data_IF_942383218677
#
_entry.id   IF_942383218677
#
_cell.length_a   1.000
_cell.length_b   1.000
_cell.length_c   1.000
_cell.angle_alpha   90.00
_cell.angle_beta   90.00
_cell.angle_gamma   90.00
#
_symmetry.space_group_name_H-M   'P 1'
#
loop_
_entity.id
_entity.type
_entity.pdbx_description
1 polymer ?
#
# COMPACT_ATOMS: atom_id res chain seq x y z
N UNK A 1 -10.65 15.36 -10.08
CA UNK A 1 -11.03 14.22 -10.05
C UNK A 1 -9.75 13.98 -8.55
N UNK A 2 -10.48 12.69 -7.79
CA UNK A 2 -8.76 12.66 -6.51
C UNK A 2 -7.55 12.74 -6.59
N UNK A 3 -7.32 11.64 -8.40
CA UNK A 3 -6.08 12.20 -8.71
C UNK A 3 -5.88 13.82 -8.76
N UNK A 4 -6.00 14.24 -9.42
CA UNK A 4 -6.02 15.82 -9.83
C UNK A 4 -5.74 16.77 -8.50
N UNK A 5 -6.60 16.56 -7.32
CA UNK A 5 -6.38 16.50 -6.03
C UNK A 5 -5.18 16.47 -5.21
N UNK A 6 -4.87 15.06 -5.09
CA UNK A 6 -3.92 14.83 -4.75
C UNK A 6 -2.55 15.26 -5.23
N UNK A 7 -2.62 15.28 -6.38
CA UNK A 7 -1.33 15.89 -7.44
C UNK A 7 -1.07 17.45 -6.75
N UNK A 8 -2.17 18.03 -6.99
CA UNK A 8 -2.22 19.17 -6.75
C UNK A 8 -1.46 19.39 -4.69
N UNK A 9 -2.18 18.78 -4.46
CA UNK A 9 -1.92 18.59 -2.73
C UNK A 9 0.18 18.36 -2.91
N UNK A 10 -0.03 17.42 -3.34
CA UNK A 10 1.77 17.42 -3.76
C UNK A 10 2.58 18.39 -4.35
N UNK A 11 2.02 19.36 -5.19
CA UNK A 11 2.67 20.19 -5.29
C UNK A 11 2.65 21.65 -4.35
N UNK A 12 2.05 21.05 -3.56
CA UNK A 12 1.53 22.12 -2.29
C UNK A 12 2.99 22.17 -1.21
N UNK A 13 2.72 21.09 -0.52
CA UNK A 13 3.30 20.55 0.33
C UNK A 13 4.61 19.79 -0.31
N UNK A 14 5.64 19.95 0.39
CA UNK A 14 7.28 19.52 0.08
C UNK A 14 7.10 17.94 0.92
N UNK A 15 6.35 17.52 1.99
CA UNK A 15 6.67 16.61 2.77
C UNK A 15 5.48 15.42 2.21
N UNK A 16 4.42 15.76 1.55
CA UNK A 16 3.51 14.72 0.97
C UNK A 16 3.82 14.29 -0.53
N UNK A 17 4.05 12.96 -0.93
CA UNK A 17 4.04 12.64 -2.14
C UNK A 17 2.71 11.59 -2.39
N UNK A 18 2.13 11.69 -3.34
CA UNK A 18 0.89 11.12 -4.07
C UNK A 18 1.66 10.39 -5.16
N UNK A 19 1.59 8.56 -4.90
CA UNK A 19 2.44 7.71 -6.03
C UNK A 19 0.82 6.88 -6.28
N UNK A 20 0.33 7.28 -7.45
CA UNK A 20 -0.58 6.39 -8.66
C UNK A 20 -0.03 5.09 -8.75
N UNK A 21 -0.51 4.23 -8.45
CA UNK A 21 -0.46 2.44 -9.49
C UNK A 21 -1.12 2.03 -9.82
N UNK A 22 -1.30 1.56 -11.63
CA UNK A 22 -2.00 0.70 -11.74
C UNK A 22 -1.43 -0.59 -12.28
N UNK A 23 -2.07 -1.89 -11.66
CA UNK A 23 -1.58 -2.83 -12.05
C UNK A 23 -1.95 -3.95 -13.36
N UNK A 24 -2.77 -3.06 -14.42
CA UNK A 24 -3.50 -3.78 -15.47
C UNK A 24 -3.09 -3.26 -16.19
N UNK A 25 -1.88 -2.10 -16.36
CA UNK A 25 -2.20 -0.73 -17.25
C UNK A 25 -1.30 -0.98 -18.51
N UNK A 26 -2.06 -1.01 -19.73
CA UNK A 26 -1.09 -1.93 -21.30
C UNK A 26 0.31 -0.88 -20.88
N UNK A 27 1.23 -1.80 -21.83
CA UNK A 27 2.49 -0.89 -22.33
C UNK A 27 2.18 -0.04 -23.24
N UNK A 28 1.53 -0.26 -23.68
CA UNK A 28 1.14 0.84 -25.32
C UNK A 28 0.32 2.15 -24.55
N UNK A 29 -0.07 2.33 -23.23
CA UNK A 29 -0.92 3.67 -22.90
C UNK A 29 -0.12 4.62 -22.39
N UNK A 30 -0.32 5.98 -22.75
CA UNK A 30 -0.20 7.17 -21.79
C UNK A 30 0.26 7.38 -20.34
N UNK A 31 0.34 6.45 -19.79
CA UNK A 31 0.58 5.85 -18.21
C UNK A 31 1.80 6.20 -18.17
N UNK A 32 2.52 7.24 -17.09
CA UNK A 32 3.47 7.31 -16.83
C UNK A 32 3.67 7.74 -15.27
N UNK A 33 3.01 7.09 -14.51
CA UNK A 33 2.73 6.76 -13.20
C UNK A 33 3.40 5.32 -13.18
N UNK A 34 3.21 4.93 -11.64
CA UNK A 34 3.88 3.67 -11.21
C UNK A 34 2.94 2.65 -11.56
N UNK A 35 3.67 1.37 -12.60
CA UNK A 35 2.75 0.27 -12.50
C UNK A 35 2.93 -1.01 -11.99
N UNK A 36 2.25 -1.83 -11.89
CA UNK A 36 1.83 -3.27 -10.85
C UNK A 36 1.16 -2.37 -9.64
N UNK A 37 1.28 -3.63 -8.74
CA UNK A 37 0.84 -3.55 -7.41
C UNK A 37 1.08 -2.51 -6.76
N UNK A 38 0.14 -2.02 -5.70
CA UNK A 38 0.81 -0.70 -4.40
C UNK A 38 1.59 -0.96 -3.52
N UNK A 39 1.99 -2.13 -3.13
CA UNK A 39 3.30 -2.89 -2.55
C UNK A 39 4.58 -2.60 -3.30
N UNK A 40 4.35 -2.90 -4.80
CA UNK A 40 5.51 -2.75 -5.04
C UNK A 40 5.67 -1.67 -5.82
N UNK A 41 4.99 -0.21 -5.35
CA UNK A 41 5.29 0.58 -6.04
C UNK A 41 5.59 1.42 -3.96
N UNK A 42 5.32 0.67 -3.29
CA UNK A 42 5.50 1.14 -1.98
C UNK A 42 7.45 1.08 -1.61
N UNK A 43 7.42 -0.13 -1.92
CA UNK A 43 8.43 -0.89 -2.10
C UNK A 43 9.41 0.07 -2.79
N UNK A 44 9.61 0.67 -4.29
CA UNK A 44 10.38 1.50 -5.36
C UNK A 44 10.56 2.64 -4.23
N UNK A 45 9.31 3.41 -4.20
CA UNK A 45 8.71 4.81 -3.49
C UNK A 45 10.57 4.73 -2.30
N UNK A 46 10.35 3.67 -1.21
CA UNK A 46 11.35 3.96 -0.05
C UNK A 46 12.11 3.17 -0.53
N UNK A 47 12.96 2.25 -1.79
CA UNK A 47 13.68 1.48 -1.88
C UNK A 47 13.75 0.96 -0.78
N UNK A 48 12.72 0.17 -0.68
CA UNK A 48 12.55 -1.63 0.48
C UNK A 48 13.36 -1.09 1.93
N UNK A 49 12.81 0.16 2.35
CA UNK A 49 13.65 0.59 3.83
C UNK A 49 12.31 1.35 4.56
N UNK A 50 11.44 0.77 5.32
CA UNK A 50 10.57 1.67 6.41
C UNK A 50 10.59 2.28 7.52
N UNK A 51 11.50 1.15 8.04
CA UNK A 51 12.02 1.71 9.47
C UNK A 51 11.62 3.00 9.85
N UNK A 52 11.39 3.12 10.69
CA UNK A 52 10.75 4.61 11.23
C UNK A 52 9.55 5.31 10.84
N UNK A 53 8.84 4.40 10.11
CA UNK A 53 7.56 4.98 9.67
C UNK A 53 6.56 4.53 10.21
N UNK A 54 5.12 4.80 10.35
CA UNK A 54 3.62 3.88 10.36
C UNK A 54 3.22 4.25 8.96
N UNK A 55 2.62 2.90 8.77
CA UNK A 55 2.11 2.47 7.74
C UNK A 55 0.45 2.13 7.83
N UNK A 56 -0.67 3.05 7.26
CA UNK A 56 -2.19 2.78 7.31
C UNK A 56 -2.46 2.06 5.94
N UNK A 57 -3.36 1.07 6.37
CA UNK A 57 -3.64 0.08 5.04
C UNK A 57 -5.04 0.03 4.89
N UNK A 58 -5.76 0.20 4.11
CA UNK A 58 -7.26 0.03 3.44
C UNK A 58 -7.55 -0.69 2.32
N UNK A 59 -7.96 -1.40 2.27
CA UNK A 59 -8.68 -2.23 1.16
C UNK A 59 -8.42 -3.55 1.25
N UNK A 60 -8.79 -4.05 0.52
CA UNK A 60 -8.81 -5.85 -0.13
C UNK A 60 -8.30 -6.70 0.68
N UNK A 61 -8.10 -7.93 1.48
CA UNK A 61 -7.74 -8.81 2.38
C UNK A 61 -6.01 -9.05 1.59
N UNK A 62 -6.68 -9.84 0.67
CA UNK A 62 -4.71 -9.58 -0.48
C UNK A 62 -4.45 -8.66 -0.85
N UNK A 63 -4.64 -7.81 -1.30
CA UNK A 63 -3.92 -6.31 -1.00
C UNK A 63 -3.25 -6.07 0.42
N UNK A 64 -4.21 -6.01 1.53
CA UNK A 64 -3.55 -5.48 2.78
C UNK A 64 -2.48 -6.68 3.19
N UNK A 65 -2.49 -8.18 2.89
CA UNK A 65 -1.52 -9.12 3.63
C UNK A 65 0.14 -8.61 2.74
N UNK A 66 -0.68 -8.42 1.33
CA UNK A 66 0.75 -8.39 0.47
C UNK A 66 1.22 -7.05 0.83
N UNK A 67 1.06 -6.13 1.50
CA UNK A 67 1.62 -4.71 1.99
C UNK A 67 1.97 -4.64 2.85
N UNK A 68 1.48 -5.98 4.00
CA UNK A 68 1.99 -6.23 5.48
C UNK A 68 3.20 -7.00 5.63
N UNK A 69 3.32 -8.03 4.31
CA UNK A 69 4.64 -8.97 4.25
C UNK A 69 5.70 -8.07 3.08
N UNK A 70 5.62 -7.07 2.88
CA UNK A 70 6.28 -6.30 2.24
C UNK A 70 6.84 -5.26 2.71
N UNK A 71 6.23 -4.37 3.32
CA UNK A 71 6.60 -3.68 4.68
C UNK A 71 7.26 -4.35 6.02
N UNK A 72 6.97 -5.03 6.13
CA UNK A 72 7.78 -6.41 7.17
C UNK A 72 9.12 -6.52 6.86
N UNK A 73 9.32 -6.27 5.26
CA UNK A 73 10.56 -7.43 4.93
C UNK A 73 11.58 -5.93 4.67
N UNK A 74 10.98 -4.68 4.75
CA UNK A 74 11.61 -3.13 4.62
C UNK A 74 11.82 -3.21 6.51
N UNK A 75 11.69 -4.14 7.22
CA UNK A 75 11.51 -3.44 9.22
C UNK A 75 10.63 -2.62 9.55
N UNK A 76 9.60 -2.71 9.02
CA UNK A 76 8.60 -1.96 9.79
C UNK A 76 7.69 -3.11 10.10
N UNK A 77 7.60 -3.32 11.47
CA UNK A 77 7.03 -4.22 12.32
C UNK A 77 5.24 -3.78 13.33
N UNK A 78 4.58 -5.15 13.33
CA UNK A 78 3.53 -5.00 13.41
C UNK A 78 2.71 -3.49 14.49
N UNK A 79 3.50 -3.25 15.38
CA UNK A 79 3.60 -2.35 16.39
C UNK A 79 3.19 -0.97 15.59
N UNK A 80 3.27 -0.50 14.30
CA UNK A 80 3.44 0.42 13.88
C UNK A 80 2.94 0.37 11.73
N UNK A 81 2.05 -0.64 12.20
CA UNK A 81 1.19 -1.10 10.66
C UNK A 81 -0.32 -0.63 11.35
N UNK A 82 -1.03 0.02 10.83
CA UNK A 82 -2.69 -0.06 11.35
C UNK A 82 -3.33 -0.23 9.79
N UNK A 83 -4.62 -1.81 10.08
CA UNK A 83 -5.25 -1.78 9.10
C UNK A 83 -6.57 -1.57 8.87
N UNK A 84 -7.15 -1.40 7.96
CA UNK A 84 -8.86 -1.66 8.05
C UNK A 84 -8.60 -2.48 6.37
N UNK A 85 -9.80 -3.84 6.74
CA UNK A 85 -9.86 -4.76 5.39
C UNK A 85 -11.35 -4.02 5.12
N UNK A 86 -11.27 -4.58 4.10
CA UNK A 86 -12.61 -4.43 3.41
C UNK A 86 -13.20 -5.99 3.15
N UNK A 87 -13.98 -6.25 4.26
CA UNK A 87 -14.60 -7.84 4.24
C UNK A 87 -16.07 -7.23 3.70
N UNK A 88 -15.84 -8.50 2.48
CA UNK A 88 -16.83 -9.22 2.20
C UNK A 88 -17.48 -10.04 2.74
N UNK A 89 -19.11 -10.57 2.20
CA UNK A 89 -19.32 -11.79 3.15
C UNK A 89 -18.37 -12.99 2.56
N UNK A 90 -17.92 -13.26 1.42
CA UNK A 90 -17.24 -14.32 0.66
C UNK A 90 -15.68 -14.70 1.94
N UNK A 91 -15.33 -13.16 2.38
CA UNK A 91 -13.97 -13.22 3.10
C UNK A 91 -14.69 -13.34 5.08
N UNK A 92 -15.56 -13.51 5.15
CA UNK A 92 -16.02 -13.51 6.49
C UNK A 92 -15.67 -15.32 6.72
N UNK A 93 -15.39 -16.32 5.71
CA UNK A 93 -14.70 -17.83 6.13
C UNK A 93 -13.50 -17.52 6.39
N UNK A 94 -12.64 -16.72 5.77
CA UNK A 94 -11.43 -16.56 5.28
C UNK A 94 -10.18 -16.50 7.31
N UNK A 95 -9.98 -17.55 7.84
CA UNK A 95 -9.07 -17.59 8.97
C UNK A 95 -7.98 -16.08 8.98
N UNK A 96 -7.74 -15.45 10.73
CA UNK A 96 -7.40 -15.02 10.73
C UNK A 96 -5.47 -14.86 10.13
N UNK A 97 -5.01 -13.60 9.83
CA UNK A 97 -4.01 -13.36 8.77
C UNK A 97 -3.09 -13.90 9.89
N UNK A 98 -2.09 -15.20 9.51
CA UNK A 98 -1.54 -15.92 10.24
C UNK A 98 0.32 -14.89 10.57
N UNK A 99 0.13 -13.75 10.50
CA UNK A 99 1.30 -12.76 10.04
C UNK A 99 1.16 -11.72 11.17
N UNK A 100 0.04 -12.05 11.74
CA UNK A 100 -0.47 -11.52 13.43
C UNK A 100 -0.25 -12.20 14.93
N UNK A 101 0.61 -12.65 14.93
CA UNK A 101 0.96 -13.71 16.31
C UNK A 101 0.78 -13.11 17.29
N UNK A 102 0.11 -13.13 18.44
CA UNK A 102 0.19 -11.86 19.71
C UNK A 102 1.31 -12.98 20.27
N UNK A 103 2.41 -11.91 20.78
CA UNK A 103 3.17 -12.57 22.09
C UNK A 103 2.40 -11.92 23.26
#
# INVERSE_FOLDING_TARGET
TYDDEFRALAQQHPQFTYVPSLSAEPEGSDWSGARGFVHQAAQAHFQGNFAGHKAYLCGPPPMVEACIATLMQGRLFERDIYTEKFLSAADAQGARSPLFKRV
#
